data_IF_991804894861
#
_entry.id   IF_991804894861
#
_cell.length_a   1.000
_cell.length_b   1.000
_cell.length_c   1.000
_cell.angle_alpha   90.00
_cell.angle_beta   90.00
_cell.angle_gamma   90.00
#
_symmetry.space_group_name_H-M   'P 1'
#
loop_
_entity.id
_entity.type
_entity.pdbx_description
1 polymer ?
#
# COMPACT_ATOMS: atom_id res chain seq x y z
N UNK A 1 -11.35 -25.51 9.69
CA UNK A 1 -11.80 -24.41 9.26
C UNK A 1 -10.97 -23.41 9.35
N UNK A 2 -10.31 -22.70 9.07
CA UNK A 2 -9.02 -21.93 8.98
C UNK A 2 -10.39 -20.66 9.03
N UNK A 3 -10.36 -20.18 9.67
CA UNK A 3 -11.35 -18.23 9.63
C UNK A 3 -10.12 -17.74 9.03
N UNK A 4 -10.76 -16.17 8.77
CA UNK A 4 -10.34 -15.26 7.92
C UNK A 4 -9.48 -14.38 8.78
N UNK A 5 -8.46 -14.24 8.55
CA UNK A 5 -7.51 -12.99 9.25
C UNK A 5 -8.14 -11.75 9.46
N UNK A 6 -9.28 -11.51 9.06
CA UNK A 6 -10.12 -10.25 9.06
C UNK A 6 -11.24 -10.50 10.31
N UNK A 7 -11.50 -11.73 10.23
CA UNK A 7 -12.82 -11.91 11.00
C UNK A 7 -11.94 -12.29 12.90
N UNK A 8 -10.83 -13.14 12.72
CA UNK A 8 -10.03 -12.81 14.05
C UNK A 8 -9.81 -11.62 14.55
N UNK A 9 -9.09 -10.97 13.77
CA UNK A 9 -8.77 -9.80 14.27
C UNK A 9 -10.06 -8.83 14.56
N UNK A 10 -10.94 -8.67 13.98
CA UNK A 10 -12.34 -7.79 14.20
C UNK A 10 -12.66 -8.37 15.68
N UNK A 11 -12.54 -10.12 15.66
CA UNK A 11 -13.28 -10.44 16.81
C UNK A 11 -12.31 -10.01 18.19
N UNK A 12 -11.17 -10.15 17.92
CA UNK A 12 -9.93 -9.33 19.44
C UNK A 12 -10.11 -8.05 19.41
N UNK A 13 -10.24 -7.55 18.14
CA UNK A 13 -10.06 -5.89 17.98
C UNK A 13 -11.18 -5.23 18.78
N UNK A 14 -12.87 -5.68 18.32
CA UNK A 14 -14.00 -5.43 19.03
C UNK A 14 -14.34 -4.15 17.60
N UNK A 15 -13.95 -4.01 16.58
CA UNK A 15 -13.60 -3.11 15.41
C UNK A 15 -14.25 -4.13 14.40
N UNK A 16 -15.18 -3.17 13.72
CA UNK A 16 -16.12 -4.29 12.54
C UNK A 16 -15.04 -4.73 11.30
N UNK A 17 -15.25 -5.56 10.92
CA UNK A 17 -14.45 -6.75 10.12
C UNK A 17 -13.96 -5.84 8.52
N UNK A 18 -14.79 -4.84 8.36
CA UNK A 18 -14.66 -3.95 6.88
C UNK A 18 -13.79 -3.02 7.03
N UNK A 19 -14.04 -2.31 8.80
CA UNK A 19 -12.48 -1.57 8.68
C UNK A 19 -11.18 -2.44 8.81
N UNK A 20 -11.03 -3.86 9.13
CA UNK A 20 -9.51 -4.55 9.38
C UNK A 20 -9.66 -4.87 7.70
N UNK A 21 -9.93 -5.31 6.86
CA UNK A 21 -10.06 -5.64 5.46
C UNK A 21 -9.70 -4.12 4.32
N UNK A 22 -10.15 -2.80 5.16
CA UNK A 22 -9.70 -1.17 4.31
C UNK A 22 -8.47 -1.40 5.07
N UNK A 23 -7.89 -1.33 6.37
CA UNK A 23 -6.83 -1.05 6.81
C UNK A 23 -5.45 -1.86 6.34
N UNK A 24 -6.05 -3.45 6.49
CA UNK A 24 -4.76 -4.55 5.48
C UNK A 24 -4.60 -4.08 4.01
N UNK A 25 -5.96 -3.37 2.94
CA UNK A 25 -5.44 -3.36 2.01
C UNK A 25 -4.56 -2.31 1.41
N UNK A 26 -4.96 -1.34 2.51
CA UNK A 26 -4.03 -0.35 2.34
C UNK A 26 -2.68 -0.41 3.19
N UNK A 27 -2.52 -0.91 3.94
CA UNK A 27 -0.90 -1.68 4.25
C UNK A 27 -0.47 -2.66 2.97
N UNK A 28 -0.99 -2.55 2.53
CA UNK A 28 -0.46 -3.56 0.74
C UNK A 28 0.07 -2.35 0.24
N UNK A 29 -0.21 -1.59 -0.10
CA UNK A 29 -0.94 0.17 -1.39
C UNK A 29 0.00 0.85 -1.22
N UNK A 30 0.34 1.21 0.22
CA UNK A 30 1.22 2.29 0.68
C UNK A 30 2.28 1.57 1.38
N UNK A 31 3.23 2.63 0.97
CA UNK A 31 4.84 2.20 1.61
C UNK A 31 5.00 2.61 3.29
N UNK A 32 5.96 2.01 3.47
CA UNK A 32 5.79 1.95 5.28
C UNK A 32 6.74 3.45 5.28
N UNK A 33 7.63 4.02 4.58
CA UNK A 33 8.32 5.36 4.03
C UNK A 33 6.89 6.70 4.33
N UNK A 34 5.92 6.30 3.77
CA UNK A 34 4.88 7.18 3.28
C UNK A 34 3.98 7.10 4.77
N UNK A 35 3.64 5.94 5.29
CA UNK A 35 2.79 5.64 6.80
C UNK A 35 3.34 6.76 7.30
N UNK A 36 5.02 6.66 7.55
CA UNK A 36 5.93 7.79 8.57
C UNK A 36 5.34 8.81 8.45
N UNK A 37 5.68 9.32 7.41
CA UNK A 37 5.89 10.70 7.09
C UNK A 37 4.11 11.52 7.23
N UNK A 38 3.49 10.85 7.07
CA UNK A 38 2.17 11.01 7.53
C UNK A 38 1.75 10.74 9.04
N UNK A 39 2.07 9.94 9.81
CA UNK A 39 1.82 9.39 10.94
C UNK A 39 1.73 10.73 12.46
N UNK A 40 0.91 11.10 13.17
CA UNK A 40 0.53 11.95 14.12
C UNK A 40 0.58 13.07 13.67
N UNK A 41 0.61 13.31 11.87
CA UNK A 41 0.10 14.52 10.86
C UNK A 41 -1.75 14.44 11.26
N UNK A 42 -2.45 15.60 10.71
CA UNK A 42 -3.85 15.67 10.24
C UNK A 42 -4.30 14.84 9.17
N UNK A 43 -2.98 14.17 8.01
CA UNK A 43 -3.06 13.33 7.09
C UNK A 43 -3.24 12.28 7.69
N UNK A 44 -2.99 11.57 8.94
CA UNK A 44 -3.06 10.16 9.25
C UNK A 44 -4.56 9.88 9.62
N UNK A 45 -5.14 9.72 8.10
CA UNK A 45 -6.93 9.81 8.21
C UNK A 45 -6.82 8.32 7.26
N UNK A 46 -7.83 7.47 7.13
CA UNK A 46 -8.05 6.38 6.29
C UNK A 46 -8.61 7.09 5.07
N UNK A 47 -9.25 7.84 5.12
CA UNK A 47 -9.24 9.00 3.79
C UNK A 47 -8.25 9.34 2.96
N UNK A 48 -7.09 9.68 3.50
CA UNK A 48 -6.24 10.00 2.81
C UNK A 48 -5.30 8.92 2.59
N UNK A 49 -5.13 8.35 3.17
CA UNK A 49 -4.54 6.76 2.94
C UNK A 49 -5.10 6.15 1.81
N UNK A 50 -6.48 5.91 1.16
CA UNK A 50 -7.30 6.25 0.35
C UNK A 50 -6.92 6.89 -0.77
N UNK A 51 -6.32 8.13 -0.92
CA UNK A 51 -6.33 9.06 -2.21
C UNK A 51 -4.81 8.31 -2.30
N UNK A 52 -3.89 7.82 -1.46
CA UNK A 52 -2.50 7.93 -1.27
C UNK A 52 -1.99 6.34 -2.19
N UNK A 53 -3.12 5.52 -1.88
CA UNK A 53 -3.59 4.14 -2.33
C UNK A 53 -3.36 4.64 -4.28
N UNK A 54 -4.19 5.38 -4.40
CA UNK A 54 -5.09 5.84 -5.87
C UNK A 54 -4.13 6.50 -6.46
N UNK A 55 -2.91 7.21 -5.77
CA UNK A 55 -1.67 8.08 -6.68
C UNK A 55 -0.25 6.85 -6.59
N UNK A 56 -0.14 5.96 -6.25
CA UNK A 56 0.49 4.78 -6.49
C UNK A 56 0.39 4.66 -8.05
N UNK A 57 1.56 4.90 -9.10
CA UNK A 57 1.28 4.29 -10.43
C UNK A 57 1.79 3.06 -10.40
N UNK A 58 0.82 2.40 -10.59
CA UNK A 58 1.18 1.00 -11.51
C UNK A 58 2.75 1.24 -12.03
N UNK A 59 3.53 0.42 -11.23
CA UNK A 59 4.62 0.44 -11.76
C UNK A 59 4.62 0.01 -13.39
N UNK A 60 5.25 1.18 -13.84
CA UNK A 60 4.97 0.79 -15.68
C UNK A 60 6.38 0.63 -15.63
N UNK A 61 6.83 -1.23 -15.64
CA UNK A 61 8.15 -1.83 -16.31
C UNK A 61 7.82 -1.35 -17.76
N UNK A 62 8.60 -0.46 -18.70
CA UNK A 62 9.27 0.01 -19.94
C UNK A 62 10.19 -1.60 -20.06
N UNK A 63 10.04 -2.31 -20.91
CA UNK A 63 11.11 -3.34 -20.60
C UNK A 63 12.38 -2.21 -21.29
N UNK A 64 13.40 -2.52 -20.94
CA UNK A 64 14.80 -1.56 -21.08
C UNK A 64 15.13 -2.05 -22.41
N UNK A 65 15.08 -1.45 -23.42
CA UNK A 65 15.52 -1.95 -24.65
C UNK A 65 17.00 -2.42 -24.82
N UNK A 66 17.43 -3.30 -24.26
CA UNK A 66 18.86 -3.70 -24.56
C UNK A 66 19.53 -3.09 -25.79
N UNK A 67 19.25 -2.75 -26.57
CA UNK A 67 19.62 -2.39 -28.33
C UNK A 67 20.40 -0.70 -27.72
N UNK A 68 20.06 -0.38 -26.71
CA UNK A 68 20.40 1.31 -26.22
C UNK A 68 21.38 1.17 -25.45
N UNK A 69 21.78 0.21 -24.67
CA UNK A 69 22.96 0.39 -23.85
C UNK A 69 24.74 -0.08 -24.24
N UNK A 70 24.34 -0.37 -25.77
CA UNK A 70 25.55 -0.51 -26.79
C UNK A 70 26.38 1.08 -26.70
N UNK A 71 26.07 2.08 -26.26
CA UNK A 71 26.90 3.08 -26.63
C UNK A 71 28.11 3.78 -25.64
N UNK A 72 27.90 2.68 -24.15
CA UNK A 72 29.27 3.21 -23.23
C UNK A 72 30.71 2.47 -23.43
N UNK A 73 31.21 2.24 -24.12
CA UNK A 73 32.93 1.61 -24.45
C UNK A 73 33.59 2.61 -25.59
N UNK A 74 33.60 3.59 -25.03
CA UNK A 74 35.43 4.40 -25.19
C UNK A 74 36.02 4.56 -23.43
#
# INVERSE_FOLDING_TARGET
MATAFSAETAAVSGRAERSIQRDAERGEKVTEEAMGLIRGTHLDTGAYLDKLKRMTQPIRFEPINMKSVSGWGD
#
